data_IF_877981275867
#
_entry.id   IF_877981275867
#
_cell.length_a   1.000
_cell.length_b   1.000
_cell.length_c   1.000
_cell.angle_alpha   90.00
_cell.angle_beta   90.00
_cell.angle_gamma   90.00
#
_symmetry.space_group_name_H-M   'P 1'
#
loop_
_entity.id
_entity.type
_entity.pdbx_description
1 polymer ?
#
# COMPACT_ATOMS: atom_id res chain seq x y z
N UNK A 1 -19.46 -20.34 -47.30
CA UNK A 1 -19.94 -22.06 -46.71
C UNK A 1 -19.45 -22.16 -44.98
N UNK A 2 -18.49 -21.83 -44.75
CA UNK A 2 -17.78 -21.91 -43.32
C UNK A 2 -18.61 -21.07 -42.49
N UNK A 3 -18.70 -19.84 -42.56
CA UNK A 3 -19.85 -19.17 -41.49
C UNK A 3 -21.03 -19.26 -41.45
N UNK A 4 -22.11 -19.92 -42.80
CA UNK A 4 -22.93 -20.36 -42.42
C UNK A 4 -23.32 -21.55 -41.15
N UNK A 5 -22.07 -22.54 -41.65
CA UNK A 5 -21.71 -24.10 -40.29
C UNK A 5 -21.67 -23.06 -38.85
N UNK A 6 -20.64 -22.07 -38.50
CA UNK A 6 -20.40 -21.49 -37.49
C UNK A 6 -22.23 -20.86 -36.84
N UNK A 7 -22.61 -20.03 -37.80
CA UNK A 7 -23.81 -19.92 -37.33
C UNK A 7 -24.87 -20.59 -36.87
N UNK A 8 -25.01 -21.68 -37.59
CA UNK A 8 -26.17 -22.73 -37.49
C UNK A 8 -25.69 -22.94 -36.23
N UNK A 9 -24.23 -23.69 -36.04
CA UNK A 9 -23.62 -24.86 -34.78
C UNK A 9 -24.25 -23.83 -34.02
N UNK A 10 -23.90 -22.63 -33.71
CA UNK A 10 -23.89 -21.54 -32.62
C UNK A 10 -25.83 -21.51 -32.11
N UNK A 11 -26.38 -21.41 -32.95
CA UNK A 11 -28.08 -21.19 -32.62
C UNK A 11 -28.25 -22.22 -32.47
N UNK A 12 -27.42 -23.67 -32.63
CA UNK A 12 -28.61 -24.30 -32.53
C UNK A 12 -27.78 -25.43 -30.91
N UNK A 13 -26.93 -24.98 -30.26
CA UNK A 13 -26.52 -25.44 -29.07
C UNK A 13 -26.38 -24.06 -28.02
N UNK A 14 -27.00 -23.19 -28.21
CA UNK A 14 -26.94 -21.96 -27.46
C UNK A 14 -26.92 -21.80 -25.84
N UNK A 15 -27.99 -23.06 -25.02
CA UNK A 15 -27.47 -23.32 -23.78
C UNK A 15 -26.44 -23.98 -23.17
N UNK A 16 -25.09 -24.86 -23.94
CA UNK A 16 -24.49 -24.88 -23.97
C UNK A 16 -22.90 -23.94 -24.17
N UNK A 17 -23.03 -23.44 -25.69
CA UNK A 17 -22.26 -22.30 -25.73
C UNK A 17 -22.24 -20.73 -24.26
N UNK A 18 -23.56 -20.69 -23.81
CA UNK A 18 -24.36 -20.19 -22.98
C UNK A 18 -22.99 -20.73 -21.77
N UNK A 19 -23.06 -21.95 -20.98
CA UNK A 19 -22.56 -22.25 -20.43
C UNK A 19 -20.97 -22.15 -20.45
N UNK A 20 -20.15 -22.64 -21.58
CA UNK A 20 -19.21 -22.39 -21.62
C UNK A 20 -18.69 -20.50 -21.69
N UNK A 21 -19.32 -20.00 -21.83
CA UNK A 21 -19.46 -18.47 -22.02
C UNK A 21 -19.66 -17.89 -20.72
N UNK A 22 -20.36 -18.15 -19.92
CA UNK A 22 -20.70 -17.98 -18.56
C UNK A 22 -19.30 -18.78 -17.55
N UNK A 23 -18.56 -19.84 -18.05
CA UNK A 23 -17.37 -20.41 -17.16
C UNK A 23 -16.09 -19.30 -18.01
N UNK A 24 -16.19 -19.16 -18.76
CA UNK A 24 -15.18 -18.35 -19.17
C UNK A 24 -15.08 -16.58 -18.51
N UNK A 25 -16.81 -16.23 -18.49
CA UNK A 25 -17.10 -14.86 -17.75
C UNK A 25 -16.66 -14.94 -16.35
N UNK A 26 -16.50 -16.35 -15.46
CA UNK A 26 -16.11 -16.57 -14.18
C UNK A 26 -14.44 -15.88 -13.90
N UNK A 27 -14.03 -17.00 -14.71
CA UNK A 27 -12.55 -17.31 -14.79
C UNK A 27 -11.99 -15.73 -15.53
N UNK A 28 -12.34 -14.75 -16.25
CA UNK A 28 -12.64 -13.68 -16.59
C UNK A 28 -12.77 -12.67 -15.71
N UNK A 29 -13.27 -12.71 -14.92
CA UNK A 29 -14.38 -11.77 -13.95
C UNK A 29 -13.58 -11.61 -12.73
N UNK A 30 -12.98 -13.16 -12.10
CA UNK A 30 -11.66 -13.17 -11.04
C UNK A 30 -10.53 -12.61 -11.53
N UNK A 31 -10.14 -12.88 -12.36
CA UNK A 31 -8.81 -12.22 -13.11
C UNK A 31 -8.65 -10.60 -12.74
N UNK A 32 -10.13 -10.46 -13.62
CA UNK A 32 -9.55 -8.90 -13.55
C UNK A 32 -10.03 -8.28 -12.46
N UNK A 33 -10.77 -8.98 -11.43
CA UNK A 33 -10.72 -8.04 -10.28
C UNK A 33 -9.67 -8.40 -9.38
N UNK A 34 -8.79 -9.86 -9.25
CA UNK A 34 -7.77 -9.53 -8.54
C UNK A 34 -6.71 -8.40 -9.61
N UNK A 35 -6.63 -8.59 -10.46
CA UNK A 35 -4.99 -7.67 -11.08
C UNK A 35 -5.87 -6.63 -10.94
N UNK A 36 -6.71 -5.67 -11.13
CA UNK A 36 -7.37 -4.38 -10.75
C UNK A 36 -6.48 -3.96 -9.38
N UNK A 37 -7.25 -5.25 -8.26
CA UNK A 37 -6.93 -4.72 -7.03
C UNK A 37 -5.32 -5.40 -6.83
N UNK A 38 -4.41 -6.46 -7.07
CA UNK A 38 -2.92 -6.15 -6.79
C UNK A 38 -1.96 -4.83 -7.63
N UNK A 39 -2.64 -4.33 -8.87
CA UNK A 39 -2.09 -3.33 -9.46
C UNK A 39 -1.98 -1.90 -8.36
N UNK A 40 -3.28 -1.72 -7.78
CA UNK A 40 -3.81 -0.37 -7.31
C UNK A 40 -3.56 -0.48 -5.85
N UNK A 41 -3.74 -1.62 -4.77
CA UNK A 41 -2.96 -2.22 -3.31
C UNK A 41 -1.60 -1.63 -3.34
N UNK A 42 -1.07 -1.73 -4.54
CA UNK A 42 0.14 -0.99 -3.82
C UNK A 42 0.61 -0.08 -3.53
N UNK A 43 -0.09 1.16 -4.62
CA UNK A 43 -0.56 2.46 -4.89
C UNK A 43 -1.25 3.13 -3.59
N UNK A 44 -2.37 2.63 -2.84
CA UNK A 44 -3.14 2.38 -1.66
C UNK A 44 -2.59 2.40 -0.75
N UNK A 45 -2.18 1.15 -0.01
CA UNK A 45 -1.37 0.92 0.68
C UNK A 45 -0.17 1.80 0.48
N UNK A 46 0.35 2.60 -0.24
CA UNK A 46 1.57 3.33 0.59
C UNK A 46 1.04 5.20 0.41
N UNK A 47 -0.42 5.23 -0.04
CA UNK A 47 -0.85 6.43 0.34
C UNK A 47 -1.77 6.22 1.48
N UNK A 48 -2.14 4.95 2.18
CA UNK A 48 -2.78 5.18 3.29
C UNK A 48 -1.33 5.50 4.64
N UNK A 49 -0.58 4.70 3.75
CA UNK A 49 0.72 4.91 5.03
C UNK A 49 1.37 6.24 5.10
N UNK A 50 0.51 6.95 4.23
CA UNK A 50 1.58 8.45 3.48
C UNK A 50 0.35 9.03 4.71
N UNK A 51 -0.82 8.15 5.36
CA UNK A 51 -1.70 9.49 6.22
C UNK A 51 -1.71 9.06 7.38
N UNK A 52 -0.51 8.19 7.65
CA UNK A 52 -0.03 7.13 9.36
C UNK A 52 0.80 7.87 9.75
N UNK A 53 1.65 8.88 9.45
CA UNK A 53 2.88 9.46 9.91
C UNK A 53 4.35 9.18 9.53
N UNK A 54 5.13 9.48 10.05
CA UNK A 54 6.56 9.77 9.85
C UNK A 54 7.15 8.08 9.63
N UNK A 55 7.86 7.92 8.30
CA UNK A 55 8.24 6.74 8.05
C UNK A 55 9.76 6.52 8.45
N UNK A 56 10.80 8.25 8.77
CA UNK A 56 11.55 8.51 9.10
C UNK A 56 12.00 8.66 10.38
N UNK A 57 12.97 8.72 10.86
CA UNK A 57 13.08 9.16 12.49
C UNK A 57 14.42 9.27 12.23
N UNK A 58 14.96 11.00 12.46
CA UNK A 58 16.08 12.05 12.63
C UNK A 58 16.77 11.81 13.56
N UNK A 59 17.60 11.70 14.10
CA UNK A 59 17.98 11.20 15.87
C UNK A 59 19.54 11.93 15.82
N UNK A 60 19.90 12.45 17.01
CA UNK A 60 21.64 13.22 17.31
C UNK A 60 22.23 11.51 17.25
N UNK A 61 23.40 11.85 16.56
CA UNK A 61 24.82 10.82 16.39
C UNK A 61 25.18 10.13 17.78
N UNK A 62 24.80 9.06 18.02
CA UNK A 62 25.09 8.82 19.35
C UNK A 62 23.56 8.66 20.47
N UNK A 63 23.20 8.69 20.22
CA UNK A 63 22.14 8.67 20.72
C UNK A 63 21.91 7.04 21.22
N UNK A 64 21.04 6.43 22.32
CA UNK A 64 21.29 5.34 22.45
C UNK A 64 20.24 4.05 21.22
N UNK A 65 20.75 3.46 21.09
CA UNK A 65 19.97 2.38 19.67
C UNK A 65 19.11 1.62 20.91
N UNK A 66 19.40 1.48 22.25
CA UNK A 66 18.04 0.69 23.08
C UNK A 66 17.01 1.35 23.40
N UNK A 67 16.97 3.03 23.10
CA UNK A 67 15.65 3.54 23.47
C UNK A 67 14.91 3.33 21.86
N UNK A 68 15.83 3.09 20.73
CA UNK A 68 14.52 2.78 19.54
C UNK A 68 14.80 1.10 19.07
N UNK A 69 14.58 0.35 20.23
CA UNK A 69 14.93 -0.76 19.95
C UNK A 69 13.77 -1.41 20.78
N UNK A 70 12.94 -1.25 21.45
CA UNK A 70 12.43 -1.70 23.06
C UNK A 70 11.21 -0.87 23.31
N UNK A 71 11.13 0.83 22.93
CA UNK A 71 10.28 1.67 23.07
C UNK A 71 10.12 2.24 24.51
N UNK A 72 11.43 1.59 25.43
CA UNK A 72 11.59 1.14 26.44
C UNK A 72 12.16 2.48 27.22
N UNK A 73 11.04 3.52 27.89
CA UNK A 73 11.11 4.94 28.52
C UNK A 73 11.94 4.54 29.96
N UNK A 74 13.12 3.64 30.03
CA UNK A 74 13.87 3.66 31.48
C UNK A 74 14.49 4.33 31.18
N UNK A 75 13.64 5.32 32.39
CA UNK A 75 14.01 6.62 32.98
C UNK A 75 15.66 6.40 33.21
N UNK A 76 16.46 6.36 32.78
CA UNK A 76 18.02 6.60 33.16
C UNK A 76 18.79 6.98 32.17
N UNK A 77 18.53 7.55 31.01
CA UNK A 77 19.56 8.04 29.66
C UNK A 77 18.63 8.95 28.94
N UNK A 78 18.17 10.62 29.41
CA UNK A 78 18.53 11.38 28.78
C UNK A 78 19.70 11.76 27.59
N UNK A 79 19.31 11.38 26.51
CA UNK A 79 20.82 11.52 25.89
C UNK A 79 21.44 12.92 26.36
N UNK A 80 22.19 13.11 26.51
CA UNK A 80 22.46 15.02 26.19
C UNK A 80 22.64 15.51 24.96
N UNK A 81 22.31 14.84 23.90
CA UNK A 81 22.45 15.06 22.83
C UNK A 81 21.40 15.71 21.67
N UNK A 82 21.02 16.57 21.10
CA UNK A 82 20.02 17.07 20.48
C UNK A 82 20.71 17.73 18.94
N UNK A 83 19.65 17.62 18.65
CA UNK A 83 19.76 17.94 17.01
C UNK A 83 19.49 19.89 17.28
N UNK A 84 19.96 20.68 16.26
CA UNK A 84 19.59 22.12 16.06
C UNK A 84 18.22 22.23 15.35
N UNK A 85 17.44 23.12 15.86
CA UNK A 85 15.94 23.54 15.42
C UNK A 85 16.35 24.26 14.27
N UNK A 86 17.03 25.13 13.87
CA UNK A 86 17.60 25.91 12.69
C UNK A 86 18.45 24.93 11.65
N UNK A 87 18.64 23.54 12.05
CA UNK A 87 18.67 23.24 10.49
C UNK A 87 18.10 22.16 10.07
N UNK A 88 16.52 22.22 10.81
CA UNK A 88 15.62 21.79 10.20
C UNK A 88 15.13 21.69 8.90
N UNK A 89 15.03 23.31 8.81
CA UNK A 89 15.04 23.07 6.91
C UNK A 89 16.00 22.64 6.40
N UNK A 90 16.74 22.49 5.99
CA UNK A 90 17.66 22.05 5.49
C UNK A 90 17.33 20.44 4.84
N UNK A 91 16.46 19.62 5.60
CA UNK A 91 15.52 18.84 5.47
C UNK A 91 15.17 18.60 3.62
N UNK A 92 14.11 20.08 3.30
CA UNK A 92 13.77 20.18 2.31
C UNK A 92 15.12 21.18 1.06
N UNK A 93 15.97 20.92 1.52
CA UNK A 93 17.38 21.01 0.23
C UNK A 93 17.99 19.72 -0.22
N UNK A 94 17.61 18.59 0.19
CA UNK A 94 18.36 17.41 -0.46
C UNK A 94 17.33 16.73 -1.48
N UNK A 95 18.13 16.27 -2.57
CA UNK A 95 17.80 15.90 -3.94
C UNK A 95 15.98 15.34 -3.83
N UNK A 96 15.80 14.99 -2.65
CA UNK A 96 14.26 13.80 -3.03
C UNK A 96 13.52 15.21 -1.98
N UNK A 97 13.94 16.20 -1.85
CA UNK A 97 12.76 17.38 -1.16
C UNK A 97 11.66 17.31 -1.73
N UNK A 98 11.41 17.26 -3.14
CA UNK A 98 9.51 16.78 -3.04
C UNK A 98 9.00 15.92 -2.81
N UNK A 99 9.75 14.51 -2.09
CA UNK A 99 9.08 13.52 -2.09
C UNK A 99 8.80 13.39 0.12
N UNK A 100 9.71 14.29 0.51
CA UNK A 100 9.25 15.02 1.78
C UNK A 100 7.98 15.82 1.66
N UNK A 101 6.98 15.21 1.98
CA UNK A 101 5.88 15.33 2.29
C UNK A 101 5.10 16.24 3.71
N UNK A 102 6.06 16.20 4.90
CA UNK A 102 5.78 16.55 6.39
C UNK A 102 7.06 16.49 7.11
N UNK A 103 7.00 17.29 7.91
CA UNK A 103 8.06 16.78 9.16
C UNK A 103 8.11 17.60 10.36
N UNK A 104 8.15 17.06 11.45
CA UNK A 104 7.91 17.58 12.64
C UNK A 104 8.71 17.28 13.83
N UNK A 105 9.66 18.38 14.65
CA UNK A 105 10.80 18.17 15.81
C UNK A 105 9.88 18.27 16.81
N UNK A 106 10.46 16.89 17.80
CA UNK A 106 10.09 16.73 19.12
C UNK A 106 11.12 16.96 19.85
N UNK A 107 10.91 17.60 21.29
CA UNK A 107 11.55 17.63 22.33
C UNK A 107 10.48 17.23 23.83
N UNK A 108 11.25 15.92 24.08
CA UNK A 108 10.62 15.05 25.10
C UNK A 108 11.49 15.80 26.61
N UNK A 109 10.03 15.93 27.64
CA UNK A 109 10.80 16.56 28.87
C UNK A 109 9.89 15.73 30.02
N UNK A 110 10.84 15.70 31.11
CA UNK A 110 9.42 15.04 32.28
C UNK A 110 9.49 16.33 32.73
N UNK A 111 8.22 16.22 33.25
CA UNK A 111 7.33 17.55 34.24
C UNK A 111 6.75 16.69 34.94
N UNK A 112 6.48 17.84 36.42
CA UNK A 112 4.97 17.31 37.30
C UNK A 112 4.31 17.92 37.32
N UNK A 113 3.02 17.94 37.12
CA UNK A 113 1.79 18.16 36.94
C UNK A 113 0.94 18.70 37.95
N UNK A 114 0.70 19.84 38.56
CA UNK A 114 0.25 20.69 39.79
C UNK A 114 0.90 19.79 41.05
N UNK A 115 1.79 19.49 40.52
CA UNK A 115 2.97 19.19 41.97
C UNK A 115 3.04 17.61 42.05
N UNK A 116 1.98 16.90 41.64
CA UNK A 116 1.88 15.48 41.29
C UNK A 116 2.86 14.88 39.97
N UNK A 117 3.66 13.73 40.33
CA UNK A 117 3.82 12.76 39.05
C UNK A 117 4.70 13.36 38.38
N UNK A 118 5.64 12.22 37.61
CA UNK A 118 6.30 12.38 36.37
C UNK A 118 5.62 12.22 35.56
N UNK A 119 5.28 13.00 34.46
CA UNK A 119 4.12 13.04 33.49
C UNK A 119 5.73 13.39 31.82
N UNK A 120 5.47 12.81 31.19
CA UNK A 120 5.71 13.13 29.51
C UNK A 120 5.07 14.09 28.80
N UNK A 121 6.28 15.47 28.76
CA UNK A 121 5.39 16.61 28.44
C UNK A 121 6.69 16.49 27.09
N UNK A 122 5.57 16.41 25.68
CA UNK A 122 6.34 17.02 24.43
C UNK A 122 6.16 17.69 24.02
N UNK A 123 7.51 18.82 23.23
CA UNK A 123 7.19 19.79 22.71
C UNK A 123 7.28 19.49 21.18
N UNK A 124 6.72 20.52 20.40
CA UNK A 124 6.26 20.03 19.19
C UNK A 124 6.07 21.01 17.88
N UNK A 125 5.88 21.32 16.71
CA UNK A 125 5.67 22.09 15.98
C UNK A 125 4.17 21.44 15.58
N UNK A 126 3.20 22.38 15.67
CA UNK A 126 1.43 21.91 15.32
C UNK A 126 1.16 22.04 14.08
N UNK A 127 1.77 23.27 13.76
CA UNK A 127 1.42 23.73 12.34
C UNK A 127 2.41 25.01 12.18
N UNK A 128 3.64 24.76 11.57
CA UNK A 128 4.88 25.96 11.53
C UNK A 128 5.10 26.37 10.25
N UNK A 129 5.11 27.89 10.34
CA UNK A 129 5.33 28.15 8.90
C UNK A 129 7.00 28.60 8.91
N UNK A 130 7.28 27.91 8.13
CA UNK A 130 9.37 27.98 7.52
C UNK A 130 9.68 28.19 6.47
N UNK A 131 10.32 29.55 6.65
CA UNK A 131 11.04 30.01 5.54
C UNK A 131 12.26 29.37 5.45
N UNK A 132 12.38 28.33 3.70
CA UNK A 132 13.74 27.05 3.61
C UNK A 132 14.90 28.42 3.18
N UNK A 133 15.93 27.45 3.30
CA UNK A 133 16.82 28.29 2.94
C UNK A 133 17.24 28.45 1.31
N UNK A 134 15.95 27.76 0.14
CA UNK A 134 15.73 28.06 -1.27
C UNK A 134 15.03 29.79 -0.86
N UNK A 135 14.43 30.06 -0.43
CA UNK A 135 13.60 31.17 -0.02
C UNK A 135 12.22 30.63 -0.46
N UNK A 136 11.87 29.30 -0.63
CA UNK A 136 10.24 28.93 -0.45
C UNK A 136 9.94 28.97 1.23
N UNK A 137 8.74 29.25 1.55
CA UNK A 137 7.52 28.89 2.46
C UNK A 137 6.93 27.53 2.14
N UNK A 138 7.10 27.09 3.58
CA UNK A 138 6.55 25.89 3.72
C UNK A 138 5.81 25.45 5.38
N UNK A 139 4.12 25.03 5.38
CA UNK A 139 3.80 24.69 6.68
C UNK A 139 3.84 23.44 7.11
N UNK A 140 4.69 23.65 8.09
CA UNK A 140 4.67 21.70 8.59
C UNK A 140 4.81 21.76 9.68
N UNK A 141 4.16 20.47 10.46
CA UNK A 141 4.00 20.18 11.73
C UNK A 141 3.10 18.86 12.00
N UNK A 142 2.82 18.77 12.98
CA UNK A 142 2.47 17.49 13.77
C UNK A 142 0.94 17.18 13.29
N UNK A 143 0.03 18.22 13.09
CA UNK A 143 -1.38 18.11 12.74
C UNK A 143 -1.86 17.45 10.96
N UNK A 144 -0.40 17.45 10.56
CA UNK A 144 -0.81 17.15 8.69
C UNK A 144 -0.50 16.33 9.07
N UNK A 145 0.76 15.61 10.02
CA UNK A 145 1.42 13.98 10.19
C UNK A 145 0.55 13.29 10.87
N UNK A 146 0.23 13.51 12.05
CA UNK A 146 -1.02 12.92 12.95
C UNK A 146 -2.25 12.90 12.57
N UNK A 147 -3.25 12.84 11.11
CA UNK A 147 -4.29 13.18 10.86
C UNK A 147 -5.19 11.75 11.21
N UNK A 148 -5.14 10.85 12.07
CA UNK A 148 -6.06 10.00 12.35
C UNK A 148 -6.13 10.34 14.02
N UNK A 149 -5.81 11.27 14.71
CA UNK A 149 -5.83 11.63 16.04
C UNK A 149 -7.01 12.48 15.97
N UNK A 150 -7.89 11.18 17.02
CA UNK A 150 -9.32 12.51 17.26
C UNK A 150 -9.31 13.29 18.39
N UNK A 151 -9.42 14.32 17.95
CA UNK A 151 -9.02 15.62 19.00
C UNK A 151 -10.52 16.28 19.62
N UNK A 152 -10.71 15.92 20.44
CA UNK A 152 -11.83 16.75 21.45
C UNK A 152 -11.50 18.06 22.08
N UNK A 153 -11.76 18.88 21.21
CA UNK A 153 -11.42 20.33 21.02
C UNK A 153 -10.75 21.11 20.11
N UNK A 154 -9.52 21.64 20.43
CA UNK A 154 -9.30 21.87 19.33
C UNK A 154 -8.02 21.92 19.05
N UNK A 155 -6.82 21.48 18.18
CA UNK A 155 -5.59 21.55 17.36
C UNK A 155 -4.81 22.49 17.98
N UNK A 156 -3.76 22.65 18.71
CA UNK A 156 -3.03 24.17 19.29
C UNK A 156 -2.28 24.06 18.08
N UNK A 157 -1.76 25.69 18.03
CA UNK A 157 -0.86 26.49 17.26
C UNK A 157 0.09 26.38 17.89
N UNK A 158 0.94 26.87 17.15
CA UNK A 158 2.88 27.25 17.88
C UNK A 158 2.88 28.87 18.46
N UNK A 159 1.85 29.83 17.76
CA UNK A 159 1.62 30.86 18.64
C UNK A 159 1.15 31.02 20.00
N UNK A 160 0.09 30.01 19.81
CA UNK A 160 -0.84 29.70 21.39
C UNK A 160 -0.49 29.11 22.39
N UNK A 161 0.95 30.25 23.21
CA UNK A 161 1.29 30.20 24.84
C UNK A 161 0.19 31.20 25.76
N UNK A 162 -0.47 30.29 26.65
CA UNK A 162 0.28 29.25 27.35
C UNK A 162 -1.28 27.95 26.98
N UNK A 163 -1.04 27.20 25.92
CA UNK A 163 -2.03 25.91 25.82
C UNK A 163 -1.30 24.86 25.82
N UNK A 164 -2.50 23.94 25.91
CA UNK A 164 -1.46 22.56 25.82
C UNK A 164 -2.28 21.85 25.41
N UNK A 165 -2.05 20.56 24.91
CA UNK A 165 -3.04 19.35 24.52
C UNK A 165 -2.70 18.34 25.56
N UNK A 166 -3.57 17.37 25.63
CA UNK A 166 -3.43 16.25 26.86
C UNK A 166 -3.78 14.96 26.00
N UNK A 167 -3.03 14.07 26.00
CA UNK A 167 -3.75 12.57 25.97
C UNK A 167 -4.49 12.32 27.17
N UNK A 168 -5.68 11.26 26.27
CA UNK A 168 -6.90 10.86 27.29
C UNK A 168 -6.32 10.09 28.22
N UNK A 169 -5.57 9.18 28.41
CA UNK A 169 -5.06 8.45 29.79
C UNK A 169 -4.39 9.47 30.72
N UNK A 170 -3.82 10.57 30.27
CA UNK A 170 -3.23 11.12 31.32
C UNK A 170 -4.79 12.25 31.94
N UNK A 171 -5.72 12.84 30.66
CA UNK A 171 -6.87 13.10 30.69
C UNK A 171 -7.86 12.73 31.93
N UNK A 172 -7.90 11.43 31.83
CA UNK A 172 -8.62 10.69 32.73
C UNK A 172 -8.21 10.00 33.99
N UNK A 173 -6.63 10.15 33.97
CA UNK A 173 -5.89 10.34 35.40
C UNK A 173 -5.79 11.08 36.51
N UNK A 174 -5.82 12.10 35.88
CA UNK A 174 -6.20 13.75 36.34
C UNK A 174 -7.24 14.24 36.30
N UNK A 175 -8.58 13.86 35.96
CA UNK A 175 -9.47 14.44 35.04
C UNK A 175 -9.96 15.48 34.89
N UNK A 176 -8.97 15.95 33.84
CA UNK A 176 -8.82 16.87 33.26
C UNK A 176 -9.70 17.29 32.31
N UNK A 177 -10.23 18.64 32.27
CA UNK A 177 -11.38 18.71 31.05
C UNK A 177 -10.95 20.36 30.57
N UNK A 178 -11.30 19.92 29.33
CA UNK A 178 -11.24 21.67 28.57
C UNK A 178 -11.65 22.63 29.31
N UNK A 179 -10.35 23.28 29.29
CA UNK A 179 -10.63 25.20 29.81
C UNK A 179 -9.98 25.11 31.08
N UNK A 180 -9.46 23.61 31.66
CA UNK A 180 -8.81 23.74 32.67
C UNK A 180 -7.32 24.16 32.78
N UNK A 181 -7.26 24.92 34.16
CA UNK A 181 -5.58 25.50 34.07
C UNK A 181 -4.88 24.46 34.83
N UNK A 182 -3.73 23.61 34.53
CA UNK A 182 -3.03 23.31 35.07
C UNK A 182 -1.15 23.37 35.03
N UNK A 183 -0.64 23.81 35.97
CA UNK A 183 0.81 23.96 36.15
C UNK A 183 1.47 22.72 36.18
N UNK A 184 2.45 23.17 34.92
CA UNK A 184 3.34 22.07 34.54
C UNK A 184 5.00 22.86 35.26
N UNK A 185 5.92 21.92 36.36
CA UNK A 185 6.80 22.05 36.37
C UNK A 185 8.08 21.19 35.47
N UNK A 186 8.33 22.12 34.70
CA UNK A 186 9.82 21.53 33.60
C UNK A 186 10.97 21.53 34.96
N UNK A 187 11.96 21.01 34.23
CA UNK A 187 13.54 20.98 35.37
C UNK A 187 13.85 22.50 35.43
N UNK A 188 13.84 23.42 34.57
CA UNK A 188 14.31 24.61 34.75
C UNK A 188 13.38 25.70 34.99
N UNK A 189 12.03 25.46 34.41
CA UNK A 189 10.95 26.61 34.64
C UNK A 189 9.44 25.60 34.99
N UNK A 190 8.51 26.92 35.89
CA UNK A 190 7.31 26.70 36.23
C UNK A 190 6.69 27.21 35.10
N UNK A 191 5.44 27.27 34.51
CA UNK A 191 4.72 27.54 33.55
C UNK A 191 2.92 26.90 34.27
N UNK A 192 2.16 27.89 33.94
CA UNK A 192 0.44 27.68 34.11
C UNK A 192 -0.23 27.47 32.63
N UNK A 193 -0.50 26.76 31.88
CA UNK A 193 -1.02 25.88 30.70
C UNK A 193 -2.16 25.93 31.00
N UNK A 194 -3.53 26.44 29.64
CA UNK A 194 -4.84 26.00 29.36
C UNK A 194 -5.02 24.82 28.62
N UNK A 195 -6.24 23.76 28.93
CA UNK A 195 -6.09 22.78 28.48
C UNK A 195 -7.24 23.18 27.23
N UNK A 196 -6.63 23.00 25.88
CA UNK A 196 -7.71 23.44 24.77
C UNK A 196 -7.96 22.10 23.71
N UNK A 197 -7.19 21.49 23.95
CA UNK A 197 -6.97 19.68 23.07
C UNK A 197 -6.90 18.33 24.26
N UNK A 198 -7.67 17.15 23.83
CA UNK A 198 -7.94 15.81 24.51
C UNK A 198 -8.32 15.38 23.56
N UNK A 199 -6.75 14.70 23.05
CA UNK A 199 -6.55 13.78 22.18
C UNK A 199 -6.82 12.50 22.12
N UNK A 200 -6.78 11.45 21.66
CA UNK A 200 -6.77 10.14 21.59
C UNK A 200 -6.25 9.82 20.31
N UNK A 201 -4.80 9.13 20.39
CA UNK A 201 -3.80 8.29 19.46
C UNK A 201 -4.14 6.98 19.39
N UNK A 202 -4.40 6.31 20.65
CA UNK A 202 -4.66 4.70 20.62
C UNK A 202 -3.48 4.03 21.02
N UNK A 203 -2.72 4.92 21.05
CA UNK A 203 -0.87 4.71 21.28
C UNK A 203 -0.54 5.26 22.66
N UNK A 204 0.64 4.82 22.87
CA UNK A 204 2.03 5.32 24.25
C UNK A 204 1.63 7.24 24.34
N UNK A 205 1.67 7.64 23.10
CA UNK A 205 0.99 8.87 23.40
C UNK A 205 0.04 9.69 24.29
N UNK A 206 -1.21 8.56 24.36
CA UNK A 206 -1.97 8.64 25.04
C UNK A 206 -2.50 9.21 26.59
N UNK A 207 -0.61 8.70 26.94
CA UNK A 207 0.08 9.00 28.24
C UNK A 207 0.80 10.53 28.36
N UNK A 208 0.92 11.03 27.39
CA UNK A 208 1.73 12.24 27.46
C UNK A 208 0.84 13.40 27.37
N UNK A 209 1.70 14.90 27.72
CA UNK A 209 1.15 15.78 27.50
C UNK A 209 1.90 16.87 26.21
N UNK A 210 1.19 17.76 25.05
CA UNK A 210 1.93 17.74 24.04
C UNK A 210 1.79 19.38 24.33
N UNK A 211 3.04 20.52 23.90
CA UNK A 211 2.85 21.83 23.75
C UNK A 211 4.00 22.32 22.82
N UNK A 212 3.66 23.80 22.52
CA UNK A 212 4.16 24.40 21.66
C UNK A 212 5.68 24.12 21.68
N UNK A 213 6.67 23.43 20.48
CA UNK A 213 7.88 23.30 20.79
C UNK A 213 8.89 24.48 21.80
N UNK A 214 8.52 25.44 21.74
CA UNK A 214 9.22 27.09 22.61
C UNK A 214 8.74 27.02 23.60
N UNK A 215 7.55 26.49 23.97
CA UNK A 215 7.08 26.22 25.68
C UNK A 215 7.80 24.91 25.95
N UNK A 216 8.22 24.16 25.56
CA UNK A 216 8.88 22.82 25.58
C UNK A 216 10.59 23.39 26.20
N UNK A 217 10.89 23.95 24.73
CA UNK A 217 12.52 24.66 25.45
C UNK A 217 12.22 25.60 26.47
N UNK A 218 11.90 26.21 27.19
CA UNK A 218 11.45 27.25 28.19
C UNK A 218 11.88 26.17 29.09
N UNK A 219 10.36 24.87 29.28
CA UNK A 219 10.52 24.57 30.71
C UNK A 219 11.46 23.40 30.74
N UNK A 220 12.09 23.09 29.65
CA UNK A 220 13.55 22.16 30.09
C UNK A 220 14.96 23.21 30.04
N UNK A 221 14.70 24.18 29.52
CA UNK A 221 16.13 25.17 29.40
C UNK A 221 17.14 24.78 28.30
N UNK A 222 16.29 24.40 27.35
CA UNK A 222 17.13 23.93 25.70
C UNK A 222 16.86 24.63 24.87
N UNK A 223 16.93 25.93 24.33
CA UNK A 223 16.62 26.80 23.72
C UNK A 223 17.45 26.24 22.13
N UNK A 224 16.61 26.51 21.12
CA UNK A 224 17.08 26.20 19.67
C UNK A 224 17.01 24.63 19.45
N UNK A 225 17.05 23.77 20.24
CA UNK A 225 17.30 22.41 20.68
C UNK A 225 15.91 20.99 20.56
N UNK A 226 16.35 20.30 19.66
CA UNK A 226 15.18 18.92 19.72
C UNK A 226 16.16 17.43 19.81
N UNK A 227 14.95 16.22 20.27
CA UNK A 227 15.66 15.35 20.74
C UNK A 227 15.15 14.13 19.51
N UNK A 228 14.63 14.60 18.51
CA UNK A 228 14.29 14.06 16.94
C UNK A 228 13.34 14.85 16.11
N UNK A 229 13.31 14.30 14.55
CA UNK A 229 12.75 14.71 13.96
C UNK A 229 11.82 13.77 13.55
N UNK A 230 10.76 13.73 12.82
CA UNK A 230 10.09 12.28 12.66
C UNK A 230 9.66 13.31 11.05
N UNK A 231 10.02 12.39 9.98
CA UNK A 231 9.92 12.78 8.78
C UNK A 231 8.99 11.71 7.67
N UNK A 232 8.17 12.86 7.31
CA UNK A 232 7.40 11.95 6.10
C UNK A 232 7.21 11.57 4.58
N UNK A 233 7.89 10.79 3.89
CA UNK A 233 8.52 11.13 2.95
C UNK A 233 8.10 10.33 1.89
N UNK A 234 7.61 10.41 0.47
CA UNK A 234 7.27 9.30 -0.51
C UNK A 234 8.10 8.52 -0.89
N UNK A 235 8.41 7.35 -0.36
CA UNK A 235 9.45 6.07 -0.81
C UNK A 235 8.83 4.84 -1.93
N UNK A 236 10.00 4.75 -2.42
CA UNK A 236 10.13 3.34 -3.39
C UNK A 236 10.28 2.68 -2.51
N UNK A 237 9.46 1.35 -2.62
CA UNK A 237 10.01 -0.48 -1.63
C UNK A 237 10.99 -0.53 -1.67
N UNK A 238 11.73 -0.89 -1.02
CA UNK A 238 12.73 -1.46 -0.67
C UNK A 238 13.05 -2.97 -1.62
N UNK A 239 14.25 -2.97 -2.29
CA UNK A 239 14.68 -3.58 -2.66
C UNK A 239 15.94 -4.21 -2.55
N UNK A 240 17.04 -5.59 -2.80
CA UNK A 240 18.08 -6.48 -2.60
C UNK A 240 18.83 -4.79 -2.81
N UNK A 241 19.19 -4.09 -3.69
CA UNK A 241 19.95 -2.91 -3.31
C UNK A 241 20.22 -2.02 -2.38
N UNK A 242 18.79 -1.76 -2.11
CA UNK A 242 18.52 -0.52 -1.09
C UNK A 242 18.76 -0.87 0.65
N UNK A 243 19.00 -2.23 0.71
CA UNK A 243 19.60 -3.05 1.82
C UNK A 243 20.56 -3.40 1.93
N UNK A 244 21.34 -3.57 0.84
CA UNK A 244 22.30 -3.26 0.84
C UNK A 244 23.09 -2.12 1.11
N UNK A 245 22.69 -1.27 0.39
CA UNK A 245 23.02 -0.18 0.57
C UNK A 245 22.89 0.80 1.86
N UNK A 246 21.64 0.43 3.08
CA UNK A 246 21.61 0.70 3.61
C UNK A 246 22.64 0.09 5.06
N UNK A 247 23.19 -0.73 4.47
CA UNK A 247 24.05 -1.43 5.41
C UNK A 247 25.64 -0.72 5.29
N UNK A 248 26.22 -0.56 3.92
CA UNK A 248 27.10 0.09 3.52
C UNK A 248 27.00 0.50 2.18
N UNK A 249 26.97 1.87 2.31
CA UNK A 249 26.84 3.21 0.98
C UNK A 249 27.64 2.81 0.25
N UNK A 250 29.21 2.70 0.82
CA UNK A 250 30.75 2.87 0.19
C UNK A 250 31.23 1.63 0.07
N UNK A 251 30.49 0.38 -0.20
CA UNK A 251 31.11 -0.46 -0.74
C UNK A 251 29.97 -0.97 -2.21
N UNK A 252 28.60 -0.08 -2.15
CA UNK A 252 28.18 0.32 -3.74
C UNK A 252 29.30 -0.02 -4.83
N UNK A 253 29.15 -0.23 -6.15
CA UNK A 253 30.13 0.10 -7.47
C UNK A 253 29.26 1.55 -7.65
N UNK A 254 29.72 2.29 -8.20
CA UNK A 254 29.85 3.66 -8.92
C UNK A 254 28.08 3.61 -9.67
N UNK A 255 27.66 2.57 -10.23
CA UNK A 255 26.66 2.29 -11.21
C UNK A 255 25.40 2.00 -10.17
N UNK A 256 25.68 1.01 -8.93
CA UNK A 256 24.81 0.43 -8.16
C UNK A 256 24.63 2.36 -6.99
N UNK A 257 25.08 2.68 -7.02
CA UNK A 257 25.29 4.37 -6.14
C UNK A 257 24.91 4.99 -6.59
N UNK A 258 24.47 5.41 -7.51
CA UNK A 258 23.67 6.01 -8.49
C UNK A 258 22.64 5.70 -8.67
N UNK A 259 22.37 4.64 -9.08
CA UNK A 259 20.81 4.19 -9.01
C UNK A 259 19.87 4.00 -7.90
N UNK A 260 20.66 3.77 -6.85
CA UNK A 260 20.58 3.68 -5.07
C UNK A 260 20.09 5.54 -4.90
N UNK A 261 21.05 6.01 -4.96
CA UNK A 261 20.87 7.47 -4.56
C UNK A 261 20.17 8.17 -5.12
N UNK A 262 19.77 8.13 -6.69
CA UNK A 262 18.70 8.73 -7.82
C UNK A 262 17.32 7.65 -7.95
N UNK A 263 17.11 6.94 -6.37
CA UNK A 263 15.73 6.50 -6.51
C UNK A 263 15.44 7.04 -4.82
N UNK A 264 13.61 6.72 -4.75
CA UNK A 264 13.78 7.19 -3.83
C UNK A 264 13.44 6.37 -2.75
N UNK A 265 14.20 5.31 -2.45
CA UNK A 265 14.04 4.54 -1.51
C UNK A 265 14.17 5.17 0.18
N UNK A 266 13.81 4.83 1.11
CA UNK A 266 13.56 5.14 2.58
C UNK A 266 15.43 5.56 2.84
N UNK A 267 16.42 4.26 2.30
CA UNK A 267 17.86 4.34 2.66
C UNK A 267 18.49 5.49 2.17
N UNK A 268 18.19 5.97 1.19
CA UNK A 268 18.61 7.29 0.16
C UNK A 268 18.31 8.08 0.60
N UNK A 269 17.27 8.53 1.19
CA UNK A 269 16.84 9.94 1.61
C UNK A 269 17.40 9.96 2.99
N UNK A 270 17.21 8.58 3.68
CA UNK A 270 17.67 8.81 5.40
C UNK A 270 19.49 9.62 5.09
N UNK A 271 20.13 8.66 3.89
CA UNK A 271 21.76 9.18 3.84
C UNK A 271 21.84 10.38 3.44
N UNK A 272 20.97 11.29 2.41
CA UNK A 272 20.49 12.69 1.82
C UNK A 272 20.11 13.77 3.41
N UNK A 273 19.45 13.52 3.91
CA UNK A 273 19.10 14.20 5.53
C UNK A 273 20.77 14.22 6.02
N UNK A 274 21.09 13.17 6.49
CA UNK A 274 22.32 12.67 7.17
C UNK A 274 23.65 13.94 6.63
N UNK A 275 23.33 14.28 5.52
CA UNK A 275 24.13 14.90 4.48
C UNK A 275 24.21 16.67 4.76
N UNK A 276 22.82 17.46 5.43
CA UNK A 276 22.23 18.38 5.78
C UNK A 276 22.11 18.69 7.03
N UNK A 277 21.97 17.49 7.86
CA UNK A 277 21.81 18.14 9.36
C UNK A 277 23.25 17.51 10.04
N UNK A 278 23.68 18.59 10.77
CA UNK A 278 24.75 18.43 11.48
C UNK A 278 24.51 17.38 12.79
N UNK A 279 25.56 16.06 12.47
CA UNK A 279 25.27 15.42 13.59
C UNK A 279 24.18 14.22 13.75
N UNK A 280 23.30 14.53 12.83
CA UNK A 280 22.15 13.18 12.49
C UNK A 280 22.65 11.86 12.36
N UNK A 281 21.59 11.26 12.58
CA UNK A 281 21.58 9.60 12.00
C UNK A 281 20.08 9.51 11.89
N UNK A 282 19.69 8.83 10.25
CA UNK A 282 18.40 9.30 9.94
C UNK A 282 18.34 7.42 9.89
N UNK A 283 17.22 7.31 10.32
CA UNK A 283 16.46 5.80 9.95
C UNK A 283 15.13 5.65 9.84
N UNK A 284 14.99 5.02 9.18
CA UNK A 284 13.66 3.96 8.47
C UNK A 284 13.08 3.85 10.05
N UNK A 285 11.75 4.10 10.39
CA UNK A 285 10.88 3.43 11.07
C UNK A 285 10.50 2.14 10.86
N UNK A 286 11.18 1.57 11.33
CA UNK A 286 11.21 -0.32 11.29
C UNK A 286 9.81 -0.66 11.38
N UNK A 287 8.60 -0.79 11.70
CA UNK A 287 7.73 -0.98 12.16
C UNK A 287 6.75 -0.40 10.73
N UNK A 288 6.92 0.57 10.05
CA UNK A 288 6.69 0.72 9.14
C UNK A 288 7.00 0.09 7.86
N UNK A 289 8.37 0.17 7.70
CA UNK A 289 9.30 -0.18 6.43
C UNK A 289 9.03 -1.90 6.25
N UNK A 290 9.13 -2.58 7.11
CA UNK A 290 9.16 -4.00 6.92
C UNK A 290 7.91 -4.52 6.71
N UNK A 291 7.04 -4.27 7.57
CA UNK A 291 5.57 -4.70 7.55
C UNK A 291 5.00 -4.45 6.04
N UNK A 292 5.13 -3.37 5.23
CA UNK A 292 4.49 -2.80 4.46
C UNK A 292 5.31 -3.56 3.08
N UNK A 293 6.78 -3.99 2.88
CA UNK A 293 6.99 -4.85 1.99
C UNK A 293 6.80 -5.94 1.93
N UNK A 294 6.72 -6.89 3.21
CA UNK A 294 6.39 -7.82 3.31
C UNK A 294 4.40 -8.51 3.21
N UNK A 295 4.07 -7.47 3.94
CA UNK A 295 2.21 -7.65 3.58
C UNK A 295 1.80 -7.41 2.26
N UNK A 296 2.65 -6.59 1.53
CA UNK A 296 2.39 -6.61 0.31
C UNK A 296 2.84 -7.59 -0.75
N UNK A 297 4.03 -7.78 -0.48
CA UNK A 297 4.14 -9.18 -1.65
C UNK A 297 3.23 -10.32 -1.15
N UNK A 298 3.17 -10.66 0.36
CA UNK A 298 2.19 -11.77 0.66
C UNK A 298 0.96 -12.18 -0.11
N UNK A 299 0.20 -10.49 0.22
CA UNK A 299 -0.58 -10.16 -0.64
C UNK A 299 -1.14 -10.43 -2.00
N UNK A 300 -0.05 -9.81 -2.68
CA UNK A 300 -0.09 -10.25 -4.41
C UNK A 300 -0.10 -11.07 -4.64
N UNK A 301 1.05 -12.11 -3.99
CA UNK A 301 1.22 -13.42 -3.86
C UNK A 301 -0.24 -14.33 -3.79
N UNK A 302 -1.05 -13.94 -2.80
CA UNK A 302 -1.85 -14.90 -2.79
C UNK A 302 -3.73 -14.43 -3.86
N UNK A 303 -3.02 -13.45 -3.90
CA UNK A 303 -3.90 -12.99 -5.38
C UNK A 303 -3.76 -13.44 -6.55
N UNK A 304 -2.57 -13.54 -6.82
CA UNK A 304 -1.79 -14.72 -7.89
C UNK A 304 -2.39 -15.75 -7.91
N UNK A 305 -2.20 -16.33 -6.95
CA UNK A 305 -2.31 -17.90 -6.45
C UNK A 305 -3.82 -18.15 -7.04
N UNK A 306 -4.52 -17.20 -6.35
CA UNK A 306 -6.25 -17.04 -6.49
C UNK A 306 -6.50 -17.16 -8.04
N UNK A 307 -6.11 -16.11 -8.61
CA UNK A 307 -6.14 -16.12 -10.02
C UNK A 307 -5.32 -17.20 -10.78
N UNK A 308 -4.43 -18.34 -10.90
CA UNK A 308 -4.21 -18.81 -11.38
C UNK A 308 -5.02 -20.12 -11.06
N UNK A 309 -5.86 -20.40 -9.74
CA UNK A 309 -6.57 -21.48 -9.70
C UNK A 309 -8.03 -21.31 -9.94
N UNK A 310 -8.32 -19.94 -10.32
CA UNK A 310 -9.46 -19.89 -11.12
C UNK A 310 -9.58 -19.93 -12.70
N UNK A 311 -8.60 -19.83 -13.36
CA UNK A 311 -7.80 -19.60 -14.60
C UNK A 311 -7.79 -21.34 -15.25
N UNK A 312 -7.22 -21.96 -13.66
CA UNK A 312 -7.29 -23.50 -14.21
C UNK A 312 -7.95 -24.03 -13.85
N UNK A 313 -9.19 -23.69 -12.89
CA UNK A 313 -10.76 -24.31 -12.68
C UNK A 313 -11.48 -23.93 -14.19
N UNK A 314 -11.40 -22.66 -14.79
CA UNK A 314 -12.08 -22.38 -16.01
C UNK A 314 -11.84 -23.18 -17.56
N UNK A 315 -9.75 -23.67 -17.26
CA UNK A 315 -9.82 -24.46 -18.53
C UNK A 315 -10.31 -25.89 -18.12
N UNK A 316 -10.43 -26.14 -16.76
CA UNK A 316 -11.27 -27.52 -16.76
C UNK A 316 -12.86 -27.72 -17.01
N UNK A 317 -13.49 -26.09 -16.42
CA UNK A 317 -14.77 -26.09 -16.70
C UNK A 317 -15.21 -26.33 -18.52
N UNK A 318 -14.17 -25.37 -19.03
CA UNK A 318 -13.82 -25.08 -20.91
C UNK A 318 -13.69 -26.84 -21.37
N UNK A 319 -12.64 -27.22 -20.94
CA UNK A 319 -12.54 -28.80 -21.45
C UNK A 319 -13.63 -29.58 -21.28
N UNK A 320 -14.44 -29.89 -19.81
CA UNK A 320 -15.59 -30.55 -19.85
C UNK A 320 -16.84 -30.74 -20.95
N UNK A 321 -16.99 -29.07 -20.86
CA UNK A 321 -18.38 -28.84 -21.42
C UNK A 321 -18.44 -28.69 -23.36
N UNK A 322 -16.74 -28.53 -23.30
CA UNK A 322 -16.62 -28.52 -25.03
C UNK A 322 -16.31 -29.83 -25.11
N UNK A 323 -15.90 -31.12 -24.64
CA UNK A 323 -15.82 -32.30 -24.54
C UNK A 323 -17.02 -32.71 -25.29
N UNK A 324 -18.31 -32.70 -24.26
CA UNK A 324 -19.15 -33.04 -23.93
C UNK A 324 -20.13 -32.49 -25.27
N UNK A 325 -19.75 -31.39 -25.48
CA UNK A 325 -20.35 -30.69 -27.09
C UNK A 325 -19.94 -31.65 -28.36
N UNK A 326 -18.90 -31.76 -28.23
CA UNK A 326 -17.87 -32.26 -29.45
C UNK A 326 -18.76 -33.48 -29.70
N UNK A 327 -18.66 -34.61 -28.45
CA UNK A 327 -19.36 -35.93 -28.29
C UNK A 327 -20.71 -36.10 -28.81
N UNK A 328 -21.68 -35.55 -28.28
CA UNK A 328 -23.23 -35.21 -28.52
C UNK A 328 -23.41 -35.26 -30.39
N UNK A 329 -21.93 -34.29 -30.92
CA UNK A 329 -21.79 -34.00 -32.40
C UNK A 329 -21.25 -35.12 -33.22
N UNK A 330 -20.78 -35.79 -32.31
CA UNK A 330 -19.74 -36.69 -33.09
C UNK A 330 -20.66 -37.69 -33.90
N UNK A 331 -21.94 -38.25 -34.49
CA UNK A 331 -22.33 -38.43 -35.78
C UNK A 331 -21.87 -37.50 -36.75
N UNK A 332 -22.08 -36.04 -36.53
CA UNK A 332 -22.38 -35.17 -37.63
C UNK A 332 -20.87 -34.79 -38.04
N UNK A 333 -19.85 -34.70 -37.02
CA UNK A 333 -18.03 -34.84 -37.17
C UNK A 333 -17.85 -36.52 -38.14
N UNK A 334 -18.02 -37.39 -38.04
CA UNK A 334 -17.80 -38.56 -38.26
C UNK A 334 -18.59 -39.02 -39.96
N UNK A 335 -19.57 -38.00 -40.26
CA UNK A 335 -20.17 -38.17 -41.34
C UNK A 335 -19.72 -37.27 -42.02
N UNK A 336 -19.18 -35.80 -41.86
CA UNK A 336 -18.08 -34.85 -42.67
C UNK A 336 -16.84 -35.68 -42.69
N UNK A 337 -16.25 -36.48 -42.35
CA UNK A 337 -15.00 -37.16 -42.32
C UNK A 337 -15.15 -38.58 -42.94
N UNK A 338 -16.23 -38.60 -42.90
CA UNK A 338 -16.67 -39.77 -44.08
C UNK A 338 -16.73 -39.48 -45.74
N UNK A 339 -17.84 -38.41 -46.00
CA UNK A 339 -17.49 -37.10 -47.11
C UNK A 339 -15.87 -36.74 -47.58
N UNK A 340 -15.12 -36.94 -46.74
CA UNK A 340 -13.66 -36.55 -46.91
C UNK A 340 -13.53 -35.59 -46.38
N UNK A 341 -13.81 -34.96 -45.55
CA UNK A 341 -13.63 -33.24 -44.96
C UNK A 341 -12.47 -33.78 -44.27
N UNK A 342 -11.09 -33.08 -44.28
CA UNK A 342 -10.00 -33.18 -43.32
C UNK A 342 -9.72 -32.90 -42.03
N UNK A 343 -9.20 -33.16 -41.00
CA UNK A 343 -8.95 -32.90 -39.59
C UNK A 343 -9.13 -31.67 -39.48
N UNK A 344 -8.19 -31.05 -40.02
CA UNK A 344 -7.87 -29.52 -40.54
C UNK A 344 -9.07 -28.54 -40.26
N UNK A 345 -9.72 -28.76 -41.31
CA UNK A 345 -11.29 -27.68 -41.42
C UNK A 345 -12.34 -27.85 -40.03
N UNK A 346 -12.05 -29.60 -39.75
CA UNK A 346 -13.15 -29.21 -38.64
C UNK A 346 -12.80 -28.99 -37.29
N UNK A 347 -11.37 -29.08 -36.65
CA UNK A 347 -10.78 -28.19 -35.80
C UNK A 347 -10.79 -27.09 -35.69
N UNK A 348 -10.68 -26.06 -37.20
CA UNK A 348 -10.65 -24.70 -37.45
C UNK A 348 -12.29 -24.45 -36.78
N UNK A 349 -13.36 -25.09 -37.15
CA UNK A 349 -14.92 -24.93 -36.65
C UNK A 349 -14.69 -24.72 -35.01
N UNK A 350 -14.35 -25.98 -34.78
CA UNK A 350 -14.66 -25.72 -32.96
C UNK A 350 -13.76 -25.27 -32.46
N UNK A 351 -12.74 -24.56 -32.89
CA UNK A 351 -11.87 -23.66 -32.60
C UNK A 351 -12.32 -21.98 -32.89
N UNK A 352 -13.27 -21.99 -33.95
CA UNK A 352 -14.10 -20.32 -33.89
C UNK A 352 -14.98 -20.51 -32.94
N UNK A 353 -15.63 -21.72 -33.55
CA UNK A 353 -16.76 -21.59 -31.96
C UNK A 353 -16.21 -21.18 -30.81
N UNK A 354 -15.65 -21.73 -30.17
CA UNK A 354 -15.01 -21.44 -28.65
C UNK A 354 -14.27 -19.90 -28.90
N UNK A 355 -13.66 -19.70 -30.16
CA UNK A 355 -12.76 -18.32 -29.82
C UNK A 355 -13.81 -17.03 -30.05
N UNK A 356 -15.32 -17.61 -30.65
CA UNK A 356 -16.23 -16.36 -30.33
C UNK A 356 -16.53 -16.63 -28.82
N UNK A 357 -17.29 -17.92 -28.50
CA UNK A 357 -17.36 -17.83 -27.12
C UNK A 357 -16.52 -17.21 -26.15
N UNK A 358 -15.13 -17.93 -25.84
CA UNK A 358 -14.50 -16.87 -25.70
C UNK A 358 -14.11 -15.65 -25.82
N UNK A 359 -14.58 -14.61 -26.84
CA UNK A 359 -14.50 -13.33 -26.83
C UNK A 359 -16.16 -12.50 -26.24
N UNK A 360 -16.83 -13.41 -26.20
CA UNK A 360 -18.08 -12.67 -26.10
C UNK A 360 -18.30 -13.27 -23.93
N UNK A 361 -17.47 -13.98 -23.55
CA UNK A 361 -17.30 -14.84 -21.88
C UNK A 361 -16.14 -13.62 -21.28
N UNK A 362 -15.22 -13.81 -22.29
CA UNK A 362 -14.10 -12.89 -21.62
C UNK A 362 -14.68 -11.20 -21.57
N UNK A 363 -15.20 -10.57 -23.02
CA UNK A 363 -15.74 -9.09 -22.10
C UNK A 363 -16.65 -9.37 -21.33
N UNK A 364 -17.83 -9.94 -21.13
CA UNK A 364 -18.60 -10.20 -19.88
C UNK A 364 -18.23 -10.29 -18.64
N UNK A 365 -16.57 -11.48 -19.08
CA UNK A 365 -15.98 -11.35 -17.54
C UNK A 365 -15.25 -9.86 -17.44
N UNK A 366 -14.96 -9.66 -17.98
CA UNK A 366 -13.91 -8.08 -17.60
C UNK A 366 -15.06 -7.24 -17.30
N UNK A 367 -16.53 -6.90 -17.74
CA UNK A 367 -17.53 -5.87 -17.41
C UNK A 367 -17.32 -6.28 -15.71
N UNK A 368 -18.12 -7.39 -15.42
CA UNK A 368 -18.30 -8.40 -14.32
C UNK A 368 -17.17 -7.66 -13.18
N UNK A 369 -16.10 -8.55 -13.55
CA UNK A 369 -14.87 -8.22 -12.88
C UNK A 369 -14.81 -6.78 -12.22
N UNK A 370 -14.60 -5.92 -13.31
CA UNK A 370 -14.43 -4.24 -12.74
C UNK A 370 -15.59 -3.94 -12.18
N UNK A 371 -16.45 -4.40 -11.50
CA UNK A 371 -17.77 -4.36 -10.62
C UNK A 371 -17.22 -5.13 -9.30
N UNK A 372 -16.83 -5.97 -9.57
CA UNK A 372 -16.58 -7.01 -8.10
C UNK A 372 -14.85 -5.89 -7.67
N UNK A 373 -14.25 -5.79 -8.74
CA UNK A 373 -13.13 -4.47 -8.06
C UNK A 373 -13.47 -3.33 -7.27
N UNK A 374 -14.41 -2.77 -7.82
CA UNK A 374 -15.03 -1.81 -7.54
C UNK A 374 -15.78 -1.90 -5.74
N UNK A 375 -16.46 -3.49 -5.59
CA UNK A 375 -17.28 -3.92 -5.17
C UNK A 375 -15.69 -4.11 -3.84
N UNK A 376 -14.94 -4.51 -3.85
CA UNK A 376 -13.99 -5.27 -3.04
C UNK A 376 -12.92 -3.66 -2.25
N UNK A 377 -13.37 -2.97 -3.68
CA UNK A 377 -12.41 -1.39 -3.08
C UNK A 377 -13.24 -0.86 -2.23
N UNK A 378 -14.04 -0.41 -2.45
CA UNK A 378 -15.07 0.42 -1.05
C UNK A 378 -15.22 -0.79 -0.08
N UNK A 379 -15.40 -1.88 -0.35
CA UNK A 379 -15.55 -2.90 1.04
C UNK A 379 -14.36 -2.76 2.11
N UNK A 380 -13.04 -2.99 1.61
CA UNK A 380 -11.80 -3.72 1.87
C UNK A 380 -11.46 -2.14 2.35
N UNK A 381 -11.28 -1.62 1.37
CA UNK A 381 -10.65 -0.20 1.17
C UNK A 381 -10.84 0.91 1.71
N UNK A 382 -12.28 1.16 1.67
CA UNK A 382 -13.04 2.46 1.56
C UNK A 382 -12.86 3.60 0.65
N UNK A 383 -12.36 2.58 -0.54
CA UNK A 383 -12.37 4.08 -1.61
C UNK A 383 -12.52 3.12 -2.77
N UNK A 384 -12.38 3.80 -3.95
CA UNK A 384 -12.66 3.01 -5.89
C UNK A 384 -11.53 2.35 -6.02
N UNK A 385 -11.43 1.46 -6.42
CA UNK A 385 -10.44 0.89 -7.01
C UNK A 385 -9.97 1.77 -8.69
N UNK A 386 -8.41 2.58 -8.72
CA UNK A 386 -8.57 2.68 -10.25
C UNK A 386 -8.21 2.17 -11.37
N UNK A 387 -8.54 1.75 -12.04
CA UNK A 387 -8.98 0.98 -13.31
C UNK A 387 -7.57 1.20 -14.41
N UNK A 388 -7.01 0.30 -14.15
CA UNK A 388 -5.74 0.34 -15.15
C UNK A 388 -5.43 -0.19 -16.14
N UNK A 389 -5.64 0.85 -17.51
CA UNK A 389 -5.77 0.58 -18.64
C UNK A 389 -4.41 -0.86 -19.58
N UNK A 390 -3.73 -1.51 -18.59
CA UNK A 390 -2.77 -2.47 -18.71
C UNK A 390 -3.32 -3.84 -18.32
N UNK A 391 -4.55 -3.75 -17.71
CA UNK A 391 -5.41 -5.13 -17.13
C UNK A 391 -5.70 -5.63 -18.40
N UNK A 392 -6.55 -4.55 -19.85
CA UNK A 392 -7.35 -4.65 -20.77
C UNK A 392 -6.62 -6.09 -21.47
N UNK A 393 -5.38 -5.90 -22.10
CA UNK A 393 -4.57 -6.69 -22.53
C UNK A 393 -4.15 -8.08 -21.76
N UNK A 394 -4.00 -7.65 -20.64
CA UNK A 394 -3.21 -8.75 -19.75
C UNK A 394 -4.61 -9.97 -19.74
N UNK A 395 -5.85 -9.37 -19.20
CA UNK A 395 -7.18 -10.20 -19.06
C UNK A 395 -7.09 -10.88 -20.77
N UNK A 396 -7.23 -10.10 -21.58
CA UNK A 396 -7.70 -10.68 -23.07
C UNK A 396 -6.26 -12.31 -23.36
N UNK A 397 -5.05 -11.62 -23.54
CA UNK A 397 -3.91 -12.79 -23.17
C UNK A 397 -4.58 -13.66 -22.46
N UNK A 398 -5.02 -13.84 -21.13
CA UNK A 398 -4.80 -14.71 -20.11
C UNK A 398 -6.22 -15.84 -20.89
N UNK A 399 -7.58 -15.15 -21.38
CA UNK A 399 -8.57 -15.71 -21.69
C UNK A 399 -8.24 -16.24 -23.49
N UNK A 400 -7.77 -15.93 -23.77
CA UNK A 400 -7.36 -16.29 -25.04
C UNK A 400 -6.27 -17.73 -24.85
N UNK A 401 -5.50 -17.75 -23.49
CA UNK A 401 -4.70 -18.91 -22.74
C UNK A 401 -5.43 -20.07 -22.49
N UNK A 402 -6.47 -19.09 -21.77
CA UNK A 402 -7.22 -20.16 -20.60
C UNK A 402 -8.43 -21.23 -21.72
N UNK A 403 -8.98 -20.33 -22.52
CA UNK A 403 -9.31 -21.24 -23.62
C UNK A 403 -8.86 -21.87 -24.87
N UNK A 404 -7.70 -21.66 -25.23
CA UNK A 404 -6.94 -22.34 -26.13
C UNK A 404 -6.70 -23.91 -24.85
N UNK A 405 -6.10 -23.68 -23.95
CA UNK A 405 -5.82 -24.68 -23.15
C UNK A 405 -6.74 -25.45 -22.77
N UNK A 406 -7.98 -24.87 -22.48
CA UNK A 406 -9.14 -26.03 -22.32
C UNK A 406 -9.83 -26.72 -23.02
N UNK A 407 -9.58 -26.23 -24.62
CA UNK A 407 -10.28 -26.43 -26.11
C UNK A 407 -9.36 -27.86 -25.75
N UNK A 408 -7.76 -28.18 -25.81
CA UNK A 408 -6.73 -29.08 -26.03
C UNK A 408 -7.15 -30.55 -25.69
N UNK A 409 -7.78 -30.92 -24.89
CA UNK A 409 -8.60 -32.28 -24.80
C UNK A 409 -9.35 -32.46 -25.44
N UNK A 410 -10.79 -31.49 -25.80
CA UNK A 410 -11.80 -31.73 -27.18
C UNK A 410 -11.01 -32.29 -28.15
N UNK A 411 -10.23 -31.06 -28.70
CA UNK A 411 -9.52 -31.21 -30.24
C UNK A 411 -9.23 -32.73 -30.23
N UNK A 412 -8.67 -33.08 -29.47
CA UNK A 412 -7.41 -34.76 -28.99
C UNK A 412 -8.44 -35.82 -29.53
N UNK A 413 -9.62 -35.19 -28.33
CA UNK A 413 -10.88 -36.75 -28.71
C UNK A 413 -11.24 -36.33 -30.19
N UNK A 414 -11.72 -34.95 -30.44
CA UNK A 414 -12.00 -34.91 -32.31
C UNK A 414 -11.24 -35.52 -32.78
N UNK A 415 -10.23 -35.51 -32.91
CA UNK A 415 -8.95 -36.34 -34.00
C UNK A 415 -8.92 -37.42 -33.84
N UNK A 416 -9.21 -38.33 -32.65
CA UNK A 416 -9.41 -39.31 -32.33
C UNK A 416 -10.61 -40.25 -33.25
N UNK A 417 -11.26 -39.31 -33.10
CA UNK A 417 -13.00 -39.89 -33.26
C UNK A 417 -12.97 -40.39 -35.24
N UNK A 418 -13.30 -42.07 -35.32
CA UNK A 418 -13.08 -42.71 -36.26
C UNK A 418 -14.79 -43.21 -37.18
N UNK A 419 -14.61 -42.41 -38.37
CA UNK A 419 -16.19 -42.31 -38.95
C UNK A 419 -16.64 -43.71 -38.84
N UNK A 420 -16.07 -44.90 -38.75
CA UNK A 420 -16.83 -46.29 -38.75
C UNK A 420 -17.54 -46.57 -37.63
N UNK A 421 -16.42 -46.13 -36.37
CA UNK A 421 -16.69 -46.87 -35.17
C UNK A 421 -18.34 -45.81 -34.87
N UNK A 422 -18.30 -44.29 -34.93
CA UNK A 422 -19.23 -43.52 -34.65
C UNK A 422 -20.67 -43.94 -35.40
N UNK A 423 -20.85 -43.93 -36.71
CA UNK A 423 -21.56 -44.52 -37.76
C UNK A 423 -22.42 -45.69 -37.10
N UNK A 424 -21.78 -47.00 -36.22
CA UNK A 424 -22.10 -47.87 -35.64
C UNK A 424 -22.71 -47.95 -34.44
N UNK A 425 -21.90 -46.91 -33.61
CA UNK A 425 -23.22 -46.48 -32.51
C UNK A 425 -21.90 -47.49 -31.32
N UNK A 426 -20.73 -47.82 -31.89
CA UNK A 426 -19.96 -47.77 -30.67
C UNK A 426 -19.03 -47.10 -30.29
#
# INVERSE_FOLDING_TARGET
MFWRLVKGAFFRQKGKMLMVAFTIALGASLATAMLNVMLDVGDKVNQELKTYGANINVIPRGASLLDDLYGVDEGSGVSDKYLNEDELGNIKTIFWAFNIVDFTPYLNTRVALNGHGDITAVGTWFSHHLELPTGEALDTGMRNMKTWWDVEGSWLRDDEEPAVMVGKTVADQYRLRLGDTITLRGPVQTGEFTVTGIFYAGGDEDGAIYLPLAATQKLSGRPGLVSRVEVSALTTPDNELSRRAAQDPQGLSIKEWETWYCTAYVSAICYQIDEVITDAVSKPIRQVAESEGAILEKTQLLMLLITLLSLAGSALGISNLVTASVMERAAEIGLLKAVGAYDGPISALVLTEIGITGILGGAAGYFAGLGFARIIGQSVFGSAIEIKPLVIPLVAVLVCLVTMAGSIPSIRLLLSLRPAEVLHGR
#
